data_IF_407870896334
#
_entry.id   IF_407870896334
#
_cell.length_a   1.000
_cell.length_b   1.000
_cell.length_c   1.000
_cell.angle_alpha   90.00
_cell.angle_beta   90.00
_cell.angle_gamma   90.00
#
_symmetry.space_group_name_H-M   'P 1'
#
loop_
_entity.id
_entity.type
_entity.pdbx_description
1 polymer ?
#
# COMPACT_ATOMS: atom_id res chain seq x y z
N UNK A 1 6.54 16.14 -1.88
CA UNK A 1 6.29 17.24 -1.32
C UNK A 1 6.53 17.65 0.58
N UNK A 2 6.64 18.80 0.39
CA UNK A 2 7.33 19.09 1.88
C UNK A 2 6.17 19.67 2.76
N UNK A 3 5.62 19.30 3.93
CA UNK A 3 5.04 19.56 5.30
C UNK A 3 4.97 21.37 5.30
N UNK A 4 4.39 22.14 5.07
CA UNK A 4 4.12 23.15 5.05
C UNK A 4 2.75 23.84 5.95
N UNK A 5 2.05 23.15 6.68
CA UNK A 5 0.88 22.95 7.54
C UNK A 5 -0.23 23.03 6.83
N UNK A 6 -0.11 22.79 5.14
CA UNK A 6 -1.34 22.34 4.23
C UNK A 6 -1.88 20.66 4.86
N UNK A 7 -1.81 20.20 5.68
CA UNK A 7 -2.08 18.84 6.03
C UNK A 7 -2.87 19.17 7.67
N UNK A 8 -2.67 19.88 8.06
CA UNK A 8 -3.76 20.45 9.69
C UNK A 8 -5.16 19.97 9.52
N UNK A 9 -5.73 19.86 8.66
CA UNK A 9 -7.07 19.33 9.35
C UNK A 9 -6.94 17.96 9.43
N UNK A 10 -8.63 17.77 9.79
CA UNK A 10 -8.80 16.26 9.84
C UNK A 10 -9.83 15.96 8.87
N UNK A 11 -9.65 14.16 8.06
CA UNK A 11 -10.08 14.24 7.17
C UNK A 11 -10.10 12.44 7.48
N UNK A 12 -11.13 11.79 6.35
CA UNK A 12 -11.46 10.28 6.47
C UNK A 12 -10.05 10.06 5.22
N UNK A 13 -9.43 8.63 5.56
CA UNK A 13 -8.38 8.52 4.75
C UNK A 13 -8.62 7.12 4.31
N UNK A 14 -7.53 6.35 3.47
CA UNK A 14 -7.92 5.30 2.95
C UNK A 14 -7.75 4.38 4.05
N UNK A 15 -6.13 4.78 4.79
CA UNK A 15 -5.45 4.25 5.73
C UNK A 15 -4.67 4.93 6.22
N UNK A 16 -4.09 4.47 7.45
CA UNK A 16 -2.95 5.07 8.57
C UNK A 16 -1.47 3.91 8.38
N UNK A 17 -0.32 4.87 9.06
CA UNK A 17 0.64 4.51 8.56
C UNK A 17 1.04 3.61 9.76
N UNK A 18 1.44 2.72 10.13
CA UNK A 18 2.22 1.64 11.21
C UNK A 18 3.00 2.80 12.69
N UNK A 19 3.45 3.64 11.46
CA UNK A 19 4.13 4.72 12.49
C UNK A 19 3.35 4.99 13.92
N UNK A 20 2.10 5.83 13.29
CA UNK A 20 1.08 6.05 14.43
C UNK A 20 -0.42 5.68 13.99
N UNK A 21 -0.69 4.61 14.74
CA UNK A 21 -2.10 4.37 14.15
C UNK A 21 -2.77 3.54 15.66
N UNK A 22 -4.00 4.29 15.90
CA UNK A 22 -4.58 3.99 17.32
C UNK A 22 -5.69 3.23 16.46
N UNK A 23 -5.81 2.09 17.32
CA UNK A 23 -7.40 1.28 16.51
C UNK A 23 -7.93 1.23 17.89
N UNK A 24 -9.58 1.00 17.99
CA UNK A 24 -10.36 0.21 19.26
C UNK A 24 -10.02 -1.16 19.23
N UNK A 25 -9.84 -1.63 20.43
CA UNK A 25 -9.48 -2.87 20.49
C UNK A 25 -10.59 -4.19 19.59
N UNK A 26 -11.65 -3.25 19.54
CA UNK A 26 -13.33 -4.72 19.31
C UNK A 26 -12.67 -5.05 17.74
N UNK A 27 -12.40 -3.37 17.04
CA UNK A 27 -12.12 -3.46 15.28
C UNK A 27 -11.35 -4.04 15.24
N UNK A 28 -10.41 -3.82 16.08
CA UNK A 28 -8.95 -4.73 15.60
C UNK A 28 -9.31 -6.47 15.51
N UNK A 29 -9.68 -6.50 16.78
CA UNK A 29 -10.24 -8.15 16.88
C UNK A 29 -11.17 -8.48 15.88
N UNK A 30 -12.14 -8.16 15.50
CA UNK A 30 -12.91 -8.35 14.80
C UNK A 30 -12.39 -7.87 13.02
N UNK A 31 -11.58 -7.27 12.45
CA UNK A 31 -10.63 -6.99 11.80
C UNK A 31 -9.87 -8.52 11.92
N UNK A 32 -9.84 -9.24 12.28
CA UNK A 32 -8.59 -10.44 12.11
C UNK A 32 -7.29 -9.90 12.91
N UNK A 33 -6.85 -8.86 13.18
CA UNK A 33 -5.99 -8.37 13.83
C UNK A 33 -4.66 -8.22 12.21
N UNK A 34 -3.48 -8.29 12.53
CA UNK A 34 -2.81 -7.95 11.62
C UNK A 34 -2.87 -9.49 11.04
N UNK A 35 -2.26 -9.65 9.71
CA UNK A 35 -2.21 -10.74 8.93
C UNK A 35 -0.42 -11.06 8.94
N UNK A 36 -0.11 -12.41 9.82
CA UNK A 36 0.97 -13.02 9.89
C UNK A 36 2.33 -12.90 8.57
N UNK A 37 1.63 -13.45 7.62
CA UNK A 37 1.79 -13.40 6.25
C UNK A 37 2.35 -12.66 5.63
N UNK A 38 1.88 -11.25 5.82
CA UNK A 38 3.15 -9.82 5.34
C UNK A 38 4.08 -9.49 5.87
N UNK A 39 4.24 -10.25 7.69
CA UNK A 39 5.07 -10.03 8.28
C UNK A 39 5.63 -8.47 8.75
N UNK A 40 6.28 -7.75 7.46
CA UNK A 40 6.31 -6.18 7.71
C UNK A 40 5.76 -5.40 6.10
N UNK A 41 5.36 -4.57 5.83
CA UNK A 41 5.38 -3.15 5.35
C UNK A 41 4.08 -3.92 4.97
N UNK A 42 3.09 -2.49 4.48
CA UNK A 42 1.46 -3.08 3.81
C UNK A 42 0.63 -3.70 4.93
N UNK A 43 1.15 -4.47 6.39
CA UNK A 43 -0.13 -5.07 7.06
C UNK A 43 -1.02 -4.06 7.41
N UNK A 44 -0.54 -3.07 7.76
CA UNK A 44 -1.31 -1.79 8.03
C UNK A 44 -2.65 -1.69 7.36
N UNK A 45 -2.02 -1.43 5.52
CA UNK A 45 -3.00 -1.07 4.72
C UNK A 45 -3.85 -2.23 4.72
N UNK A 46 -3.41 -3.70 4.64
CA UNK A 46 -4.30 -4.40 4.71
C UNK A 46 -5.73 -4.49 5.96
N UNK A 47 -4.79 -4.23 7.12
CA UNK A 47 -5.70 -3.94 8.12
C UNK A 47 -7.08 -2.47 8.13
N UNK A 48 -6.36 -1.51 7.60
CA UNK A 48 -7.40 -0.76 7.26
C UNK A 48 -8.07 -0.68 6.15
N UNK A 49 -7.91 -1.57 5.22
CA UNK A 49 -8.76 -1.88 4.43
C UNK A 49 -9.84 -2.78 4.50
N UNK A 50 -9.32 -4.40 5.32
CA UNK A 50 -10.59 -5.01 5.99
C UNK A 50 -11.21 -4.43 7.31
N UNK A 51 -10.84 -3.21 7.97
CA UNK A 51 -11.92 -2.31 9.24
C UNK A 51 -12.48 -1.95 7.95
N UNK A 52 -12.25 -1.10 6.96
CA UNK A 52 -13.75 -0.43 5.78
C UNK A 52 -14.52 -0.65 5.35
N UNK A 53 -13.92 -2.28 4.87
CA UNK A 53 -15.23 -3.64 4.20
C UNK A 53 -15.90 -3.90 5.13
N UNK A 54 -15.57 -3.54 6.63
CA UNK A 54 -16.48 -3.87 7.57
C UNK A 54 -17.53 -2.26 8.74
N UNK A 55 -17.44 -1.36 7.51
CA UNK A 55 -18.21 -0.14 7.83
C UNK A 55 -17.40 0.44 8.71
N UNK A 56 -16.14 0.01 8.70
CA UNK A 56 -15.33 0.95 9.66
C UNK A 56 -14.64 2.35 9.34
N UNK A 57 -14.72 3.29 9.93
CA UNK A 57 -13.87 4.93 9.62
C UNK A 57 -12.44 4.69 10.05
N UNK A 58 -11.60 5.33 8.73
CA UNK A 58 -10.37 5.90 9.31
C UNK A 58 -10.23 7.21 8.81
N UNK A 59 -9.41 7.80 9.99
CA UNK A 59 -9.48 9.18 10.62
C UNK A 59 -8.24 9.47 10.45
N UNK A 60 -7.66 10.36 9.82
CA UNK A 60 -6.52 11.18 9.89
C UNK A 60 -7.46 12.47 10.68
N UNK A 61 -6.17 12.88 11.93
CA UNK A 61 -6.05 13.99 13.01
C UNK A 61 -5.05 14.60 12.38
N UNK A 62 -5.07 15.62 12.35
CA UNK A 62 -4.10 16.66 11.64
C UNK A 62 -3.17 17.56 12.99
N UNK A 63 -4.25 17.95 14.23
CA UNK A 63 -3.46 18.43 15.32
C UNK A 63 -2.71 17.72 16.30
N UNK A 64 -2.99 15.95 15.68
CA UNK A 64 -1.67 15.04 15.84
C UNK A 64 -0.50 14.46 15.86
N UNK A 65 0.44 15.13 16.18
CA UNK A 65 2.03 15.26 15.94
C UNK A 65 3.02 13.97 16.25
N UNK A 66 3.50 12.98 15.58
CA UNK A 66 4.02 12.04 16.45
C UNK A 66 5.30 12.10 15.12
N UNK A 67 6.44 12.30 16.11
CA UNK A 67 8.02 12.19 15.57
C UNK A 67 8.15 10.70 15.09
N UNK A 68 8.23 9.92 13.71
CA UNK A 68 9.19 8.79 13.87
C UNK A 68 10.43 8.60 13.48
N UNK A 69 11.45 7.80 14.06
CA UNK A 69 12.70 7.65 13.74
C UNK A 69 12.95 6.52 12.02
N UNK A 70 12.45 6.90 11.29
CA UNK A 70 12.92 6.22 9.86
C UNK A 70 14.06 5.25 9.68
N UNK A 71 13.51 4.16 9.09
CA UNK A 71 14.78 3.12 9.19
C UNK A 71 15.19 2.37 10.58
N UNK A 72 14.31 2.60 11.36
CA UNK A 72 15.31 2.32 12.94
C UNK A 72 15.06 0.59 12.77
N UNK A 73 14.31 -0.03 11.70
CA UNK A 73 13.97 -1.51 12.02
C UNK A 73 14.58 -2.15 10.91
N UNK A 74 14.39 -1.65 9.42
CA UNK A 74 14.94 -1.87 8.20
C UNK A 74 15.53 -0.61 7.57
N UNK A 75 17.10 -0.70 7.50
CA UNK A 75 17.94 0.22 7.23
C UNK A 75 17.18 1.06 5.58
N UNK A 76 17.18 2.66 5.46
CA UNK A 76 16.28 3.10 4.08
C UNK A 76 16.67 2.15 2.73
N UNK A 77 17.90 1.86 2.78
CA UNK A 77 18.06 0.95 1.15
C UNK A 77 18.60 -0.20 1.62
N UNK A 78 17.61 -0.72 2.50
CA UNK A 78 17.71 -2.36 2.61
C UNK A 78 16.63 -3.29 1.26
N UNK A 79 17.56 -3.59 0.30
CA UNK A 79 16.90 -4.84 -0.27
C UNK A 79 15.60 -5.74 0.39
N UNK A 80 15.72 -5.92 1.58
CA UNK A 80 14.75 -6.93 2.25
C UNK A 80 13.45 -5.85 2.18
N UNK A 81 13.32 -4.49 2.38
CA UNK A 81 12.45 -3.56 2.42
C UNK A 81 11.66 -3.50 1.14
N UNK A 82 12.79 -3.59 -0.01
CA UNK A 82 12.02 -3.83 -1.34
C UNK A 82 11.26 -4.91 -1.89
N UNK A 83 11.44 -5.81 -1.07
CA UNK A 83 11.24 -7.20 -1.30
C UNK A 83 9.66 -7.50 -0.44
N UNK A 84 9.69 -6.62 0.71
CA UNK A 84 8.42 -6.76 1.26
C UNK A 84 7.30 -6.16 0.37
N UNK A 85 7.92 -4.95 0.63
CA UNK A 85 6.91 -4.01 0.17
C UNK A 85 6.40 -4.61 -1.54
N UNK A 86 7.13 -4.99 -2.49
CA UNK A 86 6.62 -5.56 -4.34
C UNK A 86 5.59 -6.73 -3.57
N UNK A 87 6.49 -7.50 -2.93
CA UNK A 87 5.33 -8.60 -2.40
C UNK A 87 3.71 -8.16 -1.99
N UNK A 88 4.16 -7.81 -0.93
CA UNK A 88 3.13 -7.21 0.20
C UNK A 88 2.07 -6.49 -0.54
N UNK A 89 2.66 -5.31 -1.58
CA UNK A 89 1.38 -4.91 -2.26
C UNK A 89 0.51 -5.82 -3.34
N UNK A 90 1.11 -6.61 -3.51
CA UNK A 90 0.44 -7.91 -4.35
C UNK A 90 -0.08 -8.92 -3.77
N UNK A 91 0.04 -9.08 -2.78
CA UNK A 91 -0.83 -10.00 -1.52
C UNK A 91 -1.87 -9.30 -1.32
N UNK A 92 -1.98 -8.05 -0.74
CA UNK A 92 -2.66 -7.01 -0.83
C UNK A 92 -3.66 -6.91 -1.25
N UNK A 93 -3.30 -6.36 -2.57
CA UNK A 93 -4.00 -5.99 -3.50
C UNK A 93 -5.37 -7.38 -4.16
N UNK A 94 -4.70 -8.71 -3.89
CA UNK A 94 -5.05 -9.58 -4.18
C UNK A 94 -6.39 -10.14 -3.60
N UNK A 95 -5.93 -10.04 -2.00
CA UNK A 95 -6.76 -10.47 -1.06
C UNK A 95 -7.92 -9.65 -0.63
N UNK A 96 -7.88 -8.47 -0.93
CA UNK A 96 -9.05 -7.27 -0.74
C UNK A 96 -9.56 -6.87 -1.67
N UNK A 97 -9.54 -6.71 -2.89
CA UNK A 97 -9.83 -6.76 -4.05
C UNK A 97 -11.31 -7.28 -4.94
N UNK A 98 -12.13 -6.99 -3.92
CA UNK A 98 -13.18 -8.04 -4.91
C UNK A 98 -13.88 -7.84 -6.54
N UNK A 99 -12.91 -7.07 -7.19
CA UNK A 99 -13.01 -6.28 -8.85
C UNK A 99 -12.90 -8.06 -9.27
N UNK A 100 -13.58 -8.06 -10.50
CA UNK A 100 -13.27 -9.17 -11.63
C UNK A 100 -11.89 -8.73 -12.10
N UNK A 101 -11.67 -7.65 -12.59
CA UNK A 101 -10.47 -7.29 -13.10
C UNK A 101 -9.43 -7.29 -11.98
N UNK A 102 -9.37 -7.80 -11.06
CA UNK A 102 -8.19 -8.27 -9.66
C UNK A 102 -7.06 -8.75 -10.50
N UNK A 103 -6.55 -9.70 -11.19
CA UNK A 103 -5.79 -10.13 -12.28
C UNK A 103 -5.24 -9.12 -13.60
N UNK A 104 -6.11 -8.22 -13.81
CA UNK A 104 -5.58 -7.83 -15.19
C UNK A 104 -4.59 -6.52 -14.09
N UNK A 105 -5.29 -6.01 -12.85
CA UNK A 105 -4.91 -5.00 -12.13
C UNK A 105 -3.17 -5.21 -11.83
N UNK A 106 -3.37 -6.51 -11.40
CA UNK A 106 -2.13 -7.10 -10.85
C UNK A 106 -1.14 -7.61 -11.69
N UNK A 107 -1.43 -7.86 -13.33
CA UNK A 107 -0.57 -7.77 -14.35
C UNK A 107 0.14 -6.80 -14.72
N UNK A 108 -0.77 -5.66 -14.88
CA UNK A 108 -0.58 -4.21 -14.84
C UNK A 108 0.55 -3.62 -14.34
N UNK A 109 0.57 -4.00 -12.77
CA UNK A 109 1.33 -3.66 -11.82
C UNK A 109 2.49 -4.60 -11.75
N UNK A 110 3.01 -6.04 -12.45
CA UNK A 110 4.45 -6.64 -12.41
C UNK A 110 4.35 -6.05 -13.34
N UNK A 111 4.25 -5.43 -14.79
CA UNK A 111 4.77 -4.63 -15.65
C UNK A 111 5.60 -3.40 -15.51
N UNK A 112 4.62 -2.69 -14.18
CA UNK A 112 5.26 -1.50 -13.74
C UNK A 112 6.79 -1.95 -12.63
N UNK A 113 5.94 -2.99 -12.26
CA UNK A 113 7.50 -3.48 -10.87
C UNK A 113 8.65 -4.26 -11.61
N UNK A 114 8.53 -4.58 -13.27
CA UNK A 114 9.41 -5.11 -13.76
C UNK A 114 10.65 -3.77 -14.15
N UNK A 115 9.70 -2.57 -14.69
CA UNK A 115 10.57 -1.24 -15.41
C UNK A 115 10.99 -1.03 -13.83
N UNK A 116 10.39 -1.03 -12.09
CA UNK A 116 11.30 -0.45 -11.49
C UNK A 116 12.47 -1.36 -11.22
N UNK A 117 12.24 -2.80 -11.63
CA UNK A 117 13.46 -3.64 -11.37
C UNK A 117 14.94 -2.90 -11.91
N UNK A 118 14.45 -3.11 -13.74
CA UNK A 118 15.14 -2.40 -14.72
C UNK A 118 15.64 -0.96 -13.68
N UNK A 119 15.14 0.05 -14.03
CA UNK A 119 15.37 1.14 -12.83
C UNK A 119 16.56 1.57 -12.14
N UNK A 120 16.38 0.70 -11.25
CA UNK A 120 17.34 -0.59 -9.92
C UNK A 120 18.67 -0.95 -10.45
N UNK A 121 18.77 -1.39 -11.30
CA UNK A 121 19.76 -2.24 -12.07
C UNK A 121 20.66 -1.39 -12.90
N UNK A 122 20.07 -0.32 -13.96
CA UNK A 122 20.53 0.55 -14.42
C UNK A 122 21.29 1.61 -13.34
N UNK A 123 20.57 1.71 -12.10
CA UNK A 123 21.03 2.40 -11.01
C UNK A 123 22.48 2.13 -10.37
N UNK A 124 22.77 0.37 -10.79
CA UNK A 124 23.47 0.06 -9.78
C UNK A 124 23.40 -0.44 -8.65
N UNK A 125 22.36 -0.74 -8.74
CA UNK A 125 21.77 -1.30 -7.19
C UNK A 125 20.51 -3.05 -7.60
N UNK A 126 21.65 -3.65 -8.13
CA UNK A 126 21.32 -5.70 -8.43
C UNK A 126 20.70 -5.86 -7.07
N UNK A 127 20.87 -5.97 -6.13
CA UNK A 127 20.49 -6.42 -4.96
C UNK A 127 18.69 -6.00 -5.12
N UNK A 128 18.38 -4.70 -5.42
CA UNK A 128 16.99 -4.40 -5.65
C UNK A 128 16.41 -5.11 -6.67
N UNK A 129 16.72 -5.30 -7.91
CA UNK A 129 16.43 -5.65 -8.90
C UNK A 129 16.16 -7.35 -8.46
N UNK A 130 17.12 -8.23 -8.11
CA UNK A 130 16.74 -9.77 -7.61
C UNK A 130 15.61 -9.43 -6.49
N UNK A 131 15.96 -8.33 -5.52
CA UNK A 131 14.44 -8.90 -4.10
C UNK A 131 13.46 -8.67 -4.91
N UNK A 132 12.95 -7.66 -6.25
CA UNK A 132 11.81 -7.87 -6.59
C UNK A 132 11.39 -8.82 -7.45
N UNK A 133 12.39 -9.14 -8.43
CA UNK A 133 12.35 -10.74 -9.18
C UNK A 133 11.68 -11.96 -7.72
N UNK A 134 12.46 -11.97 -6.61
CA UNK A 134 12.50 -12.74 -5.30
C UNK A 134 10.64 -12.86 -5.02
N UNK A 135 10.64 -11.15 -4.91
CA UNK A 135 9.28 -10.56 -4.53
C UNK A 135 8.18 -11.24 -5.25
N UNK A 136 8.05 -11.63 -6.59
CA UNK A 136 7.05 -12.06 -7.13
C UNK A 136 7.26 -13.61 -7.69
N UNK A 137 8.18 -14.32 -7.51
CA UNK A 137 8.25 -15.66 -6.69
C UNK A 137 7.49 -16.20 -5.79
N UNK A 138 7.67 -15.62 -4.64
CA UNK A 138 7.11 -15.25 -3.47
C UNK A 138 5.75 -14.52 -3.33
N UNK A 139 5.32 -13.92 -4.21
CA UNK A 139 4.05 -13.61 -4.65
C UNK A 139 3.22 -14.77 -5.04
N UNK A 140 3.82 -15.77 -6.16
CA UNK A 140 3.07 -16.73 -6.95
C UNK A 140 3.00 -17.44 -5.77
N UNK A 141 3.91 -18.08 -4.94
CA UNK A 141 3.51 -18.99 -4.17
C UNK A 141 2.76 -18.90 -3.40
N UNK A 142 2.54 -17.49 -2.59
CA UNK A 142 1.39 -17.74 -1.74
C UNK A 142 -0.05 -17.27 -2.51
N UNK A 143 -0.34 -17.36 -3.79
CA UNK A 143 -1.33 -16.95 -4.20
C UNK A 143 -2.32 -17.70 -3.75
N UNK A 144 -2.05 -19.41 -3.66
CA UNK A 144 -3.25 -20.29 -3.85
C UNK A 144 -3.87 -19.65 -1.38
N UNK A 145 -2.97 -19.56 -1.25
CA UNK A 145 -3.30 -18.87 0.11
C UNK A 145 -3.68 -17.94 0.43
N UNK A 146 -3.49 -17.05 -0.21
CA UNK A 146 -4.14 -15.72 -0.07
C UNK A 146 -5.34 -15.26 -0.94
N UNK A 147 -5.80 -16.13 -1.94
CA UNK A 147 -7.25 -16.51 -2.19
C UNK A 147 -8.30 -17.22 -1.11
N UNK A 148 -7.82 -17.82 -0.61
CA UNK A 148 -8.60 -18.49 0.35
C UNK A 148 -9.17 -17.52 1.20
N UNK A 149 -7.95 -16.19 1.76
CA UNK A 149 -8.28 -15.58 2.63
C UNK A 149 -9.04 -14.29 1.94
N UNK A 150 -9.59 -14.43 0.40
CA UNK A 150 -10.27 -13.51 0.37
C UNK A 150 -11.66 -13.25 1.17
N UNK A 151 -11.81 -12.44 1.50
CA UNK A 151 -13.71 -12.28 2.01
C UNK A 151 -14.54 -11.71 0.73
N UNK A 152 -15.36 -12.29 1.00
CA UNK A 152 -16.90 -11.61 -0.10
C UNK A 152 -17.48 -10.86 0.52
N UNK A 153 -16.44 -9.75 0.65
CA UNK A 153 -17.83 -8.85 0.89
C UNK A 153 -18.67 -8.12 0.25
N UNK A 154 -19.56 -7.54 0.37
CA UNK A 154 -20.32 -6.85 -0.64
C UNK A 154 -20.03 -5.21 -1.24
N UNK A 155 -19.60 -5.17 0.18
CA UNK A 155 -19.50 -3.59 -0.13
C UNK A 155 -18.19 -3.23 -0.80
N UNK A 156 -18.11 -2.57 -1.85
CA UNK A 156 -17.23 -2.10 -2.42
C UNK A 156 -16.61 -0.89 -2.37
N UNK A 157 -15.56 -0.50 -1.89
CA UNK A 157 -14.70 0.47 -1.63
C UNK A 157 -13.61 1.24 -2.48
N UNK A 158 -14.34 2.20 -2.43
CA UNK A 158 -13.11 3.10 -3.28
C UNK A 158 -11.97 3.51 -2.77
N UNK A 159 -10.76 2.06 -3.01
CA UNK A 159 -9.45 2.27 -2.33
C UNK A 159 -8.35 2.97 -3.38
N UNK A 160 -8.85 3.58 -4.36
CA UNK A 160 -8.07 4.39 -4.95
C UNK A 160 -8.58 6.26 -5.81
N UNK A 161 -7.99 6.98 -5.18
CA UNK A 161 -8.56 8.48 -5.83
C UNK A 161 -8.24 8.72 -6.95
N UNK A 162 -6.83 8.08 -7.63
CA UNK A 162 -6.12 8.26 -8.74
C UNK A 162 -6.16 6.81 -9.59
N UNK A 163 -6.88 6.67 -11.09
CA UNK A 163 -6.35 5.67 -11.91
C UNK A 163 -5.03 5.44 -12.23
N UNK A 164 -3.74 6.01 -12.36
CA UNK A 164 -2.80 5.96 -12.21
C UNK A 164 -2.11 7.40 -11.69
N UNK A 165 -1.19 7.11 -11.05
CA UNK A 165 0.01 8.14 -10.22
C UNK A 165 0.87 7.93 -11.22
N UNK A 166 1.65 6.90 -12.07
CA UNK A 166 2.53 6.96 -12.82
C UNK A 166 2.35 7.93 -14.17
N UNK A 167 0.58 7.53 -14.37
CA UNK A 167 0.87 8.36 -15.59
C UNK A 167 0.43 10.29 -15.39
N UNK A 168 0.13 10.13 -13.55
CA UNK A 168 0.16 11.45 -13.45
C UNK A 168 1.25 12.00 -13.55
N UNK A 169 2.06 11.41 -12.66
CA UNK A 169 3.62 12.14 -12.48
C UNK A 169 4.71 12.30 -13.49
N UNK A 170 4.62 11.56 -14.85
CA UNK A 170 5.32 11.01 -15.86
C UNK A 170 5.12 11.52 -16.55
N UNK A 171 4.14 11.65 -17.22
CA UNK A 171 3.19 11.88 -18.56
C UNK A 171 2.38 13.73 -17.68
N UNK A 172 1.42 13.46 -16.66
CA UNK A 172 1.22 14.61 -16.38
C UNK A 172 1.85 15.51 -15.71
N UNK A 173 3.09 15.36 -15.22
CA UNK A 173 3.95 16.41 -14.51
C UNK A 173 3.76 17.07 -12.96
N UNK A 174 2.64 16.13 -12.74
CA UNK A 174 1.98 16.24 -11.45
C UNK A 174 2.72 16.06 -10.57
N UNK A 175 3.62 16.91 -9.49
CA UNK A 175 4.80 15.79 -9.14
C UNK A 175 3.98 16.30 -7.30
N UNK A 176 2.98 17.31 -7.14
CA UNK A 176 2.66 17.05 -5.76
C UNK A 176 1.43 16.88 -5.23
N UNK A 177 0.80 16.29 -3.91
CA UNK A 177 -0.82 16.13 -3.53
C UNK A 177 -1.72 16.83 -3.85
N UNK A 178 -1.60 18.21 -4.02
CA UNK A 178 -2.10 19.20 -4.01
C UNK A 178 -2.73 19.66 -5.43
N UNK A 179 -1.35 19.54 -6.47
CA UNK A 179 -1.45 19.43 -7.84
C UNK A 179 -2.79 17.89 -8.64
N UNK A 180 -2.33 16.84 -7.62
CA UNK A 180 -3.08 15.73 -8.10
C UNK A 180 -4.83 15.71 -7.95
N UNK A 181 -4.94 16.36 -6.48
CA UNK A 181 -6.65 16.39 -6.00
C UNK A 181 -7.25 17.81 -6.93
N UNK A 182 -6.38 18.43 -7.59
CA UNK A 182 -7.28 19.96 -8.17
C UNK A 182 -8.51 19.17 -9.55
N UNK A 183 -8.05 18.02 -9.82
CA UNK A 183 -8.43 17.49 -10.66
C UNK A 183 -10.12 17.09 -10.36
N UNK A 184 -10.62 17.38 -8.95
CA UNK A 184 -11.80 16.41 -8.46
C UNK A 184 -13.63 17.77 -8.89
N UNK A 185 -12.89 18.71 -9.94
CA UNK A 185 -14.04 19.63 -9.75
C UNK A 185 -14.69 18.68 -11.54
#
# INVERSE_FOLDING_TARGET
EKDTGQFNDSRQIFWASGACIAVKKEAFIKAGGFDEDLFAHQEEIDLCWRMQQQAGIIQYIGSSTVYHLGGGTLGVENPKKTFYNFRNSLLVMLKNNNRSAVWLILFVRMLLDALAAWQFLLSGKPSHFIAIFKAHLSFYSLVPRFIKKRYKHTQKIAYYQIKSIVWMYFIRKKTTFIALNQNKK
#
